data_IF_435671937182
#
_entry.id   IF_435671937182
#
_cell.length_a   1.000
_cell.length_b   1.000
_cell.length_c   1.000
_cell.angle_alpha   90.00
_cell.angle_beta   90.00
_cell.angle_gamma   90.00
#
_symmetry.space_group_name_H-M   'P 1'
#
loop_
_entity.id
_entity.type
_entity.pdbx_description
1 polymer ?
#
# COMPACT_ATOMS: atom_id res chain seq x y z
N UNK A 1 -13.26 -48.74 -4.23
CA UNK A 1 -11.91 -48.66 -3.38
C UNK A 1 -11.53 -47.38 -2.57
N UNK A 2 -11.76 -47.01 -1.05
CA UNK A 2 -11.33 -45.85 -0.65
C UNK A 2 -10.26 -45.95 -0.04
N UNK A 3 -8.77 -45.28 -0.22
CA UNK A 3 -7.53 -45.25 -0.04
C UNK A 3 -7.89 -45.06 1.20
N UNK A 4 -6.92 -45.55 2.06
CA UNK A 4 -6.48 -45.27 3.37
C UNK A 4 -5.80 -43.86 3.49
N UNK A 5 -6.41 -43.21 4.22
CA UNK A 5 -6.04 -41.71 4.48
C UNK A 5 -7.58 -40.94 5.07
N UNK A 6 -7.17 -40.13 5.88
CA UNK A 6 -7.61 -39.19 7.02
C UNK A 6 -8.24 -38.13 6.28
N UNK A 7 -9.28 -37.61 6.33
CA UNK A 7 -10.10 -36.65 5.57
C UNK A 7 -10.37 -35.40 6.83
N UNK A 8 -9.96 -33.99 6.13
CA UNK A 8 -10.29 -33.54 7.11
C UNK A 8 -10.85 -31.83 6.29
N UNK A 9 -12.20 -31.35 6.54
CA UNK A 9 -12.50 -30.47 6.21
C UNK A 9 -13.31 -29.38 7.20
N UNK A 10 -13.03 -28.29 6.44
CA UNK A 10 -13.82 -27.14 7.66
C UNK A 10 -14.41 -26.04 6.84
N UNK A 11 -14.98 -25.44 7.39
CA UNK A 11 -15.87 -24.50 5.91
C UNK A 11 -15.39 -22.88 6.59
N UNK A 12 -14.87 -21.81 6.15
CA UNK A 12 -14.47 -20.72 6.19
C UNK A 12 -15.22 -19.89 5.70
N UNK A 13 -15.28 -18.92 6.96
CA UNK A 13 -16.15 -17.89 7.58
C UNK A 13 -16.42 -16.96 6.40
N UNK A 14 -15.29 -16.11 5.68
CA UNK A 14 -14.96 -15.47 4.96
C UNK A 14 -14.79 -16.11 3.18
N UNK A 15 -13.69 -15.16 2.87
CA UNK A 15 -13.30 -15.37 1.55
C UNK A 15 -12.00 -16.16 1.22
N UNK A 16 -11.52 -16.84 2.62
CA UNK A 16 -10.29 -17.15 2.50
C UNK A 16 -10.26 -18.33 1.32
N UNK A 17 -8.73 -18.30 1.30
CA UNK A 17 -7.99 -19.57 0.68
C UNK A 17 -6.74 -20.13 1.01
N UNK A 18 -6.46 -21.37 0.79
CA UNK A 18 -5.38 -22.21 0.68
C UNK A 18 -4.57 -21.43 -0.75
N UNK A 19 -3.09 -21.27 -0.09
CA UNK A 19 -2.20 -20.40 -0.75
C UNK A 19 -1.27 -21.42 -1.32
N UNK A 20 -0.71 -22.02 -0.06
CA UNK A 20 0.28 -23.63 0.06
C UNK A 20 -0.11 -23.85 0.74
N UNK A 21 0.27 -25.12 0.89
CA UNK A 21 -0.05 -26.67 2.05
C UNK A 21 1.63 -27.62 1.92
N UNK A 22 1.74 -28.34 2.87
CA UNK A 22 2.56 -29.10 2.92
C UNK A 22 2.12 -30.49 3.93
N UNK A 23 2.86 -31.41 3.68
CA UNK A 23 2.20 -33.04 4.53
C UNK A 23 1.15 -33.41 3.76
N UNK A 24 0.12 -32.71 3.90
CA UNK A 24 -1.12 -32.99 3.15
C UNK A 24 -1.17 -32.08 1.55
N UNK A 25 -2.78 -32.38 0.90
CA UNK A 25 -3.04 -32.28 -0.34
C UNK A 25 -4.78 -32.09 -0.19
N UNK A 26 -4.97 -31.26 -1.23
CA UNK A 26 -6.78 -30.96 -0.97
C UNK A 26 -7.19 -31.63 -2.18
N UNK A 27 -8.33 -31.98 -1.39
CA UNK A 27 -9.12 -33.16 -2.43
C UNK A 27 -9.54 -32.38 -4.36
N UNK A 28 -9.89 -30.88 -4.17
CA UNK A 28 -10.28 -30.47 -4.99
C UNK A 28 -9.91 -28.60 -4.57
N UNK A 29 -9.64 -28.47 -6.01
CA UNK A 29 -8.81 -26.90 -5.68
C UNK A 29 -10.08 -25.86 -6.36
N UNK A 30 -10.82 -26.45 -6.56
CA UNK A 30 -12.05 -25.27 -6.59
C UNK A 30 -12.22 -24.37 -7.25
N UNK A 31 -13.05 -23.65 -8.47
CA UNK A 31 -13.37 -22.55 -9.02
C UNK A 31 -12.21 -21.53 -8.40
N UNK A 32 -10.73 -20.89 -8.88
CA UNK A 32 -10.43 -19.91 -8.39
C UNK A 32 -10.59 -18.84 -9.16
N UNK A 33 -11.23 -18.87 -10.48
CA UNK A 33 -11.89 -17.94 -11.32
C UNK A 33 -11.85 -15.96 -10.53
N UNK A 34 -11.94 -16.40 -9.62
CA UNK A 34 -11.96 -14.92 -8.53
C UNK A 34 -11.28 -14.23 -8.26
N UNK A 35 -9.36 -15.12 -8.46
CA UNK A 35 -8.30 -14.81 -8.28
C UNK A 35 -7.05 -14.51 -9.04
N UNK A 36 -7.32 -13.02 -9.60
CA UNK A 36 -6.06 -12.50 -10.64
C UNK A 36 -4.61 -12.51 -10.12
N UNK A 37 -4.15 -13.22 -10.89
CA UNK A 37 -2.34 -13.05 -10.71
C UNK A 37 -1.90 -13.99 -11.30
N UNK A 38 -0.50 -14.32 -11.68
CA UNK A 38 0.47 -15.26 -12.36
C UNK A 38 0.29 -16.39 -11.45
N UNK A 39 -0.05 -16.12 -10.49
CA UNK A 39 0.25 -17.04 -8.96
C UNK A 39 -1.37 -17.75 -8.69
N UNK A 40 -2.57 -18.70 -9.10
CA UNK A 40 -3.43 -19.42 -8.21
C UNK A 40 -3.13 -20.09 -6.73
N UNK A 41 -3.69 -19.33 -5.87
CA UNK A 41 -4.51 -20.53 -4.63
C UNK A 41 -4.23 -21.19 -5.00
N UNK A 42 -3.90 -22.54 -4.29
CA UNK A 42 -3.54 -24.43 -4.21
C UNK A 42 -4.91 -24.59 -4.03
N UNK A 43 -6.03 -23.89 -3.42
CA UNK A 43 -7.30 -24.16 -3.22
C UNK A 43 -8.39 -23.08 -2.80
N UNK A 44 -9.51 -23.28 -3.75
CA UNK A 44 -10.79 -21.80 -3.42
C UNK A 44 -11.83 -22.39 -2.65
N UNK A 45 -11.67 -23.61 -2.64
CA UNK A 45 -13.08 -23.90 -2.05
C UNK A 45 -13.73 -23.49 -0.61
N UNK A 46 -14.81 -23.30 -0.61
CA UNK A 46 -15.39 -22.18 0.75
C UNK A 46 -15.21 -23.56 1.92
N UNK A 47 -15.06 -24.94 0.78
CA UNK A 47 -15.31 -26.16 2.00
C UNK A 47 -14.00 -26.63 1.89
N UNK A 48 -13.14 -26.58 1.80
CA UNK A 48 -11.90 -27.48 1.53
C UNK A 48 -12.08 -28.73 2.59
N UNK A 49 -11.49 -29.51 1.80
CA UNK A 49 -11.52 -31.12 2.30
C UNK A 49 -10.15 -31.12 1.99
N UNK A 50 -9.44 -31.72 3.24
CA UNK A 50 -7.61 -31.95 2.88
C UNK A 50 -7.36 -33.60 3.55
N UNK A 51 -6.62 -34.02 2.71
CA UNK A 51 -5.79 -35.81 2.35
C UNK A 51 -4.62 -35.23 2.95
N UNK A 52 -4.44 -36.42 4.00
CA UNK A 52 -2.67 -36.52 4.07
C UNK A 52 -2.00 -36.99 3.12
N UNK A 53 -1.03 -36.68 3.02
CA UNK A 53 0.16 -37.28 2.11
C UNK A 53 1.13 -38.36 2.52
N UNK A 54 0.96 -39.24 2.24
CA UNK A 54 1.69 -40.76 2.98
C UNK A 54 2.94 -40.53 2.89
N UNK A 55 3.88 -41.36 3.84
CA UNK A 55 5.29 -41.58 3.57
C UNK A 55 5.98 -41.88 2.79
N UNK A 56 5.51 -41.75 1.36
CA UNK A 56 6.10 -41.54 0.65
C UNK A 56 6.20 -40.73 -0.49
N UNK A 57 5.65 -39.51 -0.06
CA UNK A 57 5.51 -37.93 -0.52
C UNK A 57 6.72 -37.80 -0.66
N UNK A 58 7.22 -36.31 -1.75
CA UNK A 58 8.48 -36.37 -1.81
C UNK A 58 9.06 -35.64 -0.74
N UNK A 59 10.16 -35.56 -0.40
CA UNK A 59 10.86 -35.11 0.64
C UNK A 59 10.53 -33.54 1.19
N UNK A 60 10.91 -32.90 0.06
CA UNK A 60 10.83 -31.24 -0.21
C UNK A 60 9.20 -31.32 0.57
N UNK A 61 7.59 -31.80 0.62
CA UNK A 61 6.94 -31.90 1.18
C UNK A 61 6.42 -32.63 2.48
N UNK A 62 7.45 -32.86 3.09
CA UNK A 62 7.12 -33.46 4.11
C UNK A 62 7.21 -32.67 5.84
N UNK A 63 6.39 -32.63 6.46
CA UNK A 63 6.91 -31.93 7.49
C UNK A 63 6.88 -32.46 8.61
N UNK A 64 7.88 -31.98 9.63
CA UNK A 64 8.44 -33.59 10.84
C UNK A 64 7.20 -33.29 12.05
N UNK A 65 6.67 -34.40 12.57
CA UNK A 65 5.93 -34.57 13.35
C UNK A 65 5.78 -33.62 14.61
N UNK A 66 4.54 -32.90 15.24
CA UNK A 66 4.54 -32.28 16.27
C UNK A 66 4.33 -33.11 17.53
N UNK A 67 4.83 -32.86 18.88
CA UNK A 67 4.40 -33.22 20.18
C UNK A 67 3.82 -32.31 20.76
N UNK A 68 2.31 -32.38 21.35
CA UNK A 68 1.29 -31.60 22.21
C UNK A 68 0.79 -32.52 23.10
N UNK A 69 0.91 -31.73 24.64
CA UNK A 69 -0.54 -31.59 25.54
C UNK A 69 -1.72 -31.59 24.88
N UNK A 70 -2.06 -32.86 25.65
CA UNK A 70 -3.35 -32.52 26.33
C UNK A 70 -4.03 -32.09 27.65
N UNK A 71 -4.97 -31.42 27.63
CA UNK A 71 -5.45 -30.35 28.49
C UNK A 71 -5.06 -31.02 29.64
N UNK A 72 -4.52 -30.59 30.41
CA UNK A 72 -3.48 -31.22 32.18
C UNK A 72 -3.15 -32.04 32.32
N UNK A 73 -2.35 -32.66 30.88
CA UNK A 73 -1.38 -33.94 31.25
C UNK A 73 0.20 -33.28 31.18
N UNK A 74 1.08 -33.79 32.31
CA UNK A 74 2.25 -33.38 32.14
C UNK A 74 2.98 -34.09 30.70
N UNK A 75 2.52 -35.22 30.19
CA UNK A 75 2.90 -36.12 29.26
C UNK A 75 3.05 -35.15 27.90
N UNK A 76 3.70 -35.33 27.14
CA UNK A 76 4.00 -35.38 25.61
C UNK A 76 3.27 -36.20 24.89
N UNK A 77 2.42 -35.94 23.75
CA UNK A 77 1.97 -37.03 22.91
C UNK A 77 2.24 -36.72 21.57
N UNK A 78 2.79 -37.57 20.98
CA UNK A 78 3.54 -37.77 19.71
C UNK A 78 2.35 -37.03 18.79
N UNK A 79 1.88 -36.43 17.63
CA UNK A 79 0.50 -36.52 16.98
C UNK A 79 0.79 -37.56 15.55
N UNK A 80 0.56 -38.07 15.45
CA UNK A 80 0.39 -38.88 14.37
C UNK A 80 0.08 -38.44 13.23
N UNK A 81 -0.10 -37.00 12.33
CA UNK A 81 0.72 -36.74 11.51
C UNK A 81 0.41 -35.06 11.71
N UNK A 82 1.41 -34.26 11.01
CA UNK A 82 1.36 -32.82 11.20
C UNK A 82 1.12 -31.94 9.78
N UNK A 83 0.99 -31.01 9.46
CA UNK A 83 0.48 -30.43 8.52
C UNK A 83 0.89 -28.84 8.47
N UNK A 84 1.43 -28.39 7.33
CA UNK A 84 1.14 -26.49 7.61
C UNK A 84 0.69 -26.59 6.44
N UNK A 85 -0.19 -25.21 6.87
CA UNK A 85 -1.63 -24.45 6.04
C UNK A 85 -1.02 -23.16 5.81
N UNK A 86 -0.91 -22.44 5.09
CA UNK A 86 -0.98 -21.09 4.60
C UNK A 86 -2.19 -20.86 3.67
N UNK A 87 -2.64 -19.94 4.45
CA UNK A 87 -4.21 -19.22 4.01
C UNK A 87 -4.00 -18.11 4.07
N UNK A 88 -4.79 -17.63 3.56
CA UNK A 88 -5.02 -15.57 3.60
C UNK A 88 -6.35 -15.62 2.84
N UNK A 89 -6.68 -14.53 4.07
CA UNK A 89 -8.30 -14.04 3.81
C UNK A 89 -7.71 -12.80 2.73
N UNK A 90 -8.23 -13.27 1.39
CA UNK A 90 -8.30 -11.74 0.42
C UNK A 90 -9.67 -10.93 0.35
N UNK A 91 -9.96 -9.86 0.62
CA UNK A 91 -10.56 -8.89 0.46
C UNK A 91 -11.31 -8.57 -1.07
N UNK A 92 -10.54 -9.11 -1.86
CA UNK A 92 -9.99 -8.63 -3.21
C UNK A 92 -11.16 -9.78 -4.40
N UNK A 93 -12.53 -10.21 -3.86
CA UNK A 93 -12.98 -10.39 -5.04
C UNK A 93 -13.57 -9.93 -5.76
N UNK A 94 -12.97 -10.04 -7.08
CA UNK A 94 -12.37 -9.11 -8.25
C UNK A 94 -12.62 -7.10 -7.53
N UNK A 95 -11.33 -6.62 -7.64
CA UNK A 95 -10.73 -5.36 -7.36
C UNK A 95 -12.01 -4.49 -7.90
N UNK A 96 -12.80 -3.72 -6.73
CA UNK A 96 -13.38 -2.51 -7.52
C UNK A 96 -12.38 -1.36 -7.82
N UNK A 97 -12.28 -0.63 -8.58
CA UNK A 97 -11.50 0.68 -8.95
C UNK A 97 -11.10 1.12 -7.82
N UNK A 98 -9.44 0.97 -7.70
CA UNK A 98 -9.10 1.57 -5.79
C UNK A 98 -9.80 3.30 -5.59
N UNK A 99 -10.15 3.35 -4.79
CA UNK A 99 -10.64 5.26 -4.64
C UNK A 99 -9.87 5.99 -4.36
N UNK A 100 -8.61 5.84 -3.69
CA UNK A 100 -7.28 6.36 -3.67
C UNK A 100 -6.39 5.75 -3.93
N UNK A 101 -4.82 6.32 -4.52
CA UNK A 101 -3.36 6.02 -4.49
C UNK A 101 -2.47 6.95 -4.23
N UNK A 102 -1.29 6.24 -3.74
CA UNK A 102 -0.47 7.24 -3.50
C UNK A 102 1.04 7.18 -4.36
N UNK A 103 1.66 7.99 -4.23
CA UNK A 103 2.53 8.54 -5.59
C UNK A 103 3.47 9.28 -4.57
N UNK A 104 5.22 8.98 -4.82
CA UNK A 104 5.82 9.28 -3.67
C UNK A 104 7.12 9.87 -4.42
N UNK A 105 7.88 11.22 -4.00
CA UNK A 105 8.72 11.43 -4.50
C UNK A 105 9.82 12.49 -3.13
N UNK A 106 10.61 12.48 -3.38
CA UNK A 106 12.27 13.37 -2.75
C UNK A 106 13.04 14.48 -3.38
N UNK A 107 13.58 15.25 -2.34
CA UNK A 107 14.24 16.28 -3.01
C UNK A 107 15.40 15.81 -3.52
N UNK A 108 15.75 14.98 -3.24
CA UNK A 108 17.35 14.00 -3.52
C UNK A 108 16.80 13.62 -5.08
N UNK A 109 16.53 12.89 -5.49
CA UNK A 109 16.04 11.86 -6.63
C UNK A 109 14.36 12.57 -7.29
N UNK A 110 14.83 12.60 -8.89
CA UNK A 110 14.29 13.11 -9.75
C UNK A 110 13.27 12.01 -10.29
N UNK A 111 13.09 11.12 -9.54
CA UNK A 111 12.73 9.92 -9.95
C UNK A 111 11.35 10.14 -9.32
N UNK A 112 9.95 10.21 -9.74
CA UNK A 112 8.99 9.83 -9.06
C UNK A 112 7.73 8.63 -8.88
N UNK A 113 7.94 7.77 -8.06
CA UNK A 113 7.40 6.94 -7.76
C UNK A 113 5.95 7.19 -8.01
N UNK A 114 5.38 6.28 -9.12
CA UNK A 114 3.98 6.85 -9.44
C UNK A 114 2.93 5.93 -8.58
N UNK A 115 1.44 6.43 -8.69
CA UNK A 115 0.28 5.23 -8.22
C UNK A 115 0.41 3.70 -9.06
N UNK A 116 0.09 2.63 -7.79
CA UNK A 116 0.23 1.67 -9.15
C UNK A 116 -0.89 1.14 -9.84
N UNK A 117 -0.84 1.24 -10.79
CA UNK A 117 -1.28 0.73 -12.12
C UNK A 117 -2.72 -0.29 -11.55
N UNK A 118 -3.75 -0.12 -12.10
CA UNK A 118 -5.06 -1.09 -11.80
C UNK A 118 -5.01 -2.33 -12.89
N UNK A 119 -5.31 -3.72 -11.45
CA UNK A 119 -4.93 -4.75 -12.15
C UNK A 119 -6.02 -5.60 -13.21
N UNK A 120 -5.62 -5.34 -14.66
CA UNK A 120 -6.09 -6.09 -15.09
C UNK A 120 -7.61 -5.41 -15.57
N UNK A 121 -7.93 -5.31 -16.96
CA UNK A 121 -8.68 -4.24 -17.82
C UNK A 121 -9.86 -3.21 -16.75
N UNK A 122 -9.24 -2.99 -15.59
CA UNK A 122 -10.34 -1.88 -14.61
C UNK A 122 -10.84 -0.75 -15.54
N UNK A 123 -10.62 -0.44 -16.93
CA UNK A 123 -11.60 0.38 -17.58
C UNK A 123 -12.81 -0.24 -18.20
N UNK A 124 -13.36 -1.31 -17.77
CA UNK A 124 -14.13 -2.64 -18.42
C UNK A 124 -15.14 -2.50 -16.89
N UNK A 125 -14.56 -2.21 -15.84
CA UNK A 125 -15.33 -2.51 -14.32
C UNK A 125 -16.78 -1.83 -14.52
N UNK A 126 -17.85 -2.15 -13.68
CA UNK A 126 -19.18 -1.98 -14.08
C UNK A 126 -19.10 -0.60 -12.36
N UNK A 127 -19.31 0.57 -13.23
CA UNK A 127 -19.25 1.60 -11.92
C UNK A 127 -18.11 2.78 -12.32
N UNK A 128 -17.11 2.59 -12.70
CA UNK A 128 -16.35 2.93 -12.47
C UNK A 128 -15.74 3.78 -14.38
N UNK A 129 -16.75 4.68 -14.97
CA UNK A 129 -16.28 5.78 -16.31
C UNK A 129 -15.34 6.36 -15.94
N UNK A 130 -14.34 6.64 -17.11
CA UNK A 130 -13.06 7.40 -17.16
C UNK A 130 -13.90 8.30 -18.33
N UNK A 131 -13.34 9.46 -18.45
CA UNK A 131 -13.17 11.18 -19.24
C UNK A 131 -11.83 10.53 -20.20
N UNK A 132 -11.78 10.32 -21.08
CA UNK A 132 -10.41 10.59 -21.92
C UNK A 132 -9.96 12.69 -22.22
N UNK A 133 -8.84 13.14 -22.20
CA UNK A 133 -8.55 14.49 -22.57
C UNK A 133 -9.79 14.41 -23.67
N UNK A 134 -10.21 15.61 -24.24
CA UNK A 134 -10.77 16.04 -25.65
C UNK A 134 -12.46 15.14 -25.83
N UNK A 135 -12.58 13.99 -24.73
CA UNK A 135 -14.07 13.51 -24.99
C UNK A 135 -15.03 14.63 -24.44
N UNK A 136 -15.85 14.93 -25.14
CA UNK A 136 -17.36 15.10 -23.97
C UNK A 136 -17.83 14.54 -22.87
N UNK A 137 -17.81 14.92 -21.62
CA UNK A 137 -18.58 14.64 -20.46
C UNK A 137 -19.83 13.96 -21.39
N UNK A 138 -20.08 13.00 -21.11
CA UNK A 138 -21.67 11.98 -21.13
C UNK A 138 -22.31 12.90 -19.67
N UNK A 139 -23.51 13.14 -20.47
CA UNK A 139 -24.34 14.04 -19.65
C UNK A 139 -25.19 12.53 -18.98
N UNK A 140 -24.36 11.97 -17.81
CA UNK A 140 -25.55 11.27 -16.58
C UNK A 140 -26.23 11.57 -16.36
N UNK A 141 -27.41 10.76 -16.70
CA UNK A 141 -29.20 11.27 -16.01
C UNK A 141 -28.83 10.99 -14.23
N UNK A 142 -28.47 11.62 -13.58
CA UNK A 142 -28.46 11.08 -12.50
C UNK A 142 -30.09 11.05 -11.82
N UNK A 143 -30.16 9.65 -11.54
CA UNK A 143 -31.35 9.19 -10.59
C UNK A 143 -31.24 9.86 -8.64
N UNK A 144 -32.56 10.18 -8.61
CA UNK A 144 -32.65 11.33 -7.25
C UNK A 144 -32.09 10.46 -6.15
N UNK A 145 -32.35 9.22 -6.25
CA UNK A 145 -32.06 8.30 -4.85
C UNK A 145 -30.50 7.40 -5.08
N UNK A 146 -29.57 7.44 -5.71
CA UNK A 146 -27.95 6.84 -5.59
C UNK A 146 -26.87 7.86 -6.05
N UNK A 147 -26.09 7.81 -5.34
CA UNK A 147 -24.83 8.68 -5.64
C UNK A 147 -24.27 8.21 -6.77
N UNK A 148 -23.88 9.43 -7.75
CA UNK A 148 -23.29 8.42 -8.65
C UNK A 148 -22.66 8.22 -9.12
N UNK A 149 -21.88 6.80 -9.93
CA UNK A 149 -20.58 6.45 -10.03
C UNK A 149 -19.84 7.56 -10.47
N UNK A 150 -18.36 7.41 -9.59
CA UNK A 150 -17.42 8.28 -9.67
C UNK A 150 -16.49 8.38 -11.23
N UNK A 151 -17.14 9.13 -12.50
CA UNK A 151 -16.25 9.84 -12.91
C UNK A 151 -14.98 10.13 -12.73
N UNK A 152 -14.31 9.36 -13.58
CA UNK A 152 -12.45 10.06 -13.36
C UNK A 152 -12.27 10.39 -14.57
N UNK A 153 -10.70 10.83 -14.59
CA UNK A 153 -9.92 10.94 -15.82
C UNK A 153 -9.45 10.03 -15.81
N UNK A 154 -9.53 9.07 -16.69
CA UNK A 154 -8.04 7.92 -17.49
C UNK A 154 -7.12 7.91 -16.93
N UNK A 155 -6.91 6.99 -16.52
CA UNK A 155 -5.15 6.87 -15.88
C UNK A 155 -4.92 5.66 -15.87
N UNK A 156 -3.91 5.18 -15.95
CA UNK A 156 -3.58 3.94 -15.65
C UNK A 156 -3.83 3.30 -14.14
N UNK A 157 -4.29 3.67 -13.07
CA UNK A 157 -3.96 3.55 -11.71
C UNK A 157 -5.82 3.70 -11.12
N UNK A 158 -6.76 4.31 -12.03
CA UNK A 158 -8.18 4.24 -12.49
C UNK A 158 -8.80 4.58 -11.01
N UNK A 159 -7.84 6.03 -10.02
CA UNK A 159 -8.84 6.39 -8.35
C UNK A 159 -9.20 7.94 -8.92
N UNK A 160 -9.90 8.27 -7.85
CA UNK A 160 -10.89 8.99 -7.59
C UNK A 160 -9.71 10.39 -7.15
N UNK A 161 -9.15 9.79 -5.96
CA UNK A 161 -8.31 10.72 -5.27
C UNK A 161 -6.74 10.31 -5.50
N UNK A 162 -5.71 11.06 -5.62
CA UNK A 162 -4.69 10.84 -5.58
C UNK A 162 -3.83 11.82 -4.39
N UNK A 163 -2.97 10.75 -3.87
CA UNK A 163 -2.15 11.58 -2.68
C UNK A 163 -0.52 11.39 -2.79
N UNK A 164 -0.32 12.89 -2.77
CA UNK A 164 1.12 12.85 -2.99
C UNK A 164 1.94 12.98 -1.70
N UNK A 165 2.40 12.32 -1.12
CA UNK A 165 3.63 12.56 -0.62
C UNK A 165 5.14 12.87 -0.78
N UNK A 166 5.54 14.36 -0.93
CA UNK A 166 7.03 14.85 -1.13
C UNK A 166 7.79 15.28 0.02
N UNK A 167 9.03 14.63 0.28
CA UNK A 167 10.17 14.82 0.87
C UNK A 167 10.73 15.57 0.70
N UNK A 168 9.93 17.37 0.62
CA UNK A 168 11.11 18.29 0.57
C UNK A 168 12.21 19.31 1.04
N UNK A 169 12.59 18.53 2.21
CA UNK A 169 13.89 18.66 2.66
C UNK A 169 14.36 18.02 3.81
N UNK A 170 15.76 18.21 4.12
CA UNK A 170 16.07 17.43 5.69
C UNK A 170 17.01 18.33 5.71
N UNK A 171 16.82 18.90 7.40
CA UNK A 171 17.65 19.83 8.11
C UNK A 171 18.65 19.66 9.01
N UNK A 172 19.30 19.89 9.75
CA UNK A 172 20.31 18.82 10.78
C UNK A 172 19.10 18.54 12.22
N UNK A 173 18.06 19.17 12.54
CA UNK A 173 16.91 18.86 13.38
C UNK A 173 15.59 18.25 13.14
N UNK A 174 15.43 19.02 12.01
CA UNK A 174 13.69 18.76 11.30
C UNK A 174 13.97 18.07 10.11
N UNK A 175 12.76 17.59 9.43
CA UNK A 175 12.69 17.39 8.39
C UNK A 175 11.07 17.62 8.02
N UNK A 176 10.69 18.10 6.85
CA UNK A 176 10.04 18.83 5.79
C UNK A 176 9.51 18.14 4.97
N UNK A 177 8.06 17.89 5.04
CA UNK A 177 7.28 16.62 3.96
C UNK A 177 5.92 17.64 3.27
N UNK A 178 5.93 17.47 2.20
CA UNK A 178 4.89 18.06 1.43
C UNK A 178 4.01 17.43 1.07
N UNK A 179 2.17 17.00 1.48
CA UNK A 179 1.55 16.54 1.23
C UNK A 179 0.21 17.40 0.19
N UNK A 180 -0.09 16.67 -0.65
CA UNK A 180 -0.79 17.14 -2.30
C UNK A 180 -2.14 15.74 -2.20
N UNK A 181 -3.46 16.30 -1.84
CA UNK A 181 -4.80 16.05 -2.39
C UNK A 181 -4.93 16.24 -3.39
N UNK A 182 -5.44 15.26 -4.57
CA UNK A 182 -6.12 15.96 -5.57
C UNK A 182 -6.96 15.16 -6.01
N UNK A 183 -8.18 15.61 -6.26
CA UNK A 183 -9.30 14.83 -6.98
C UNK A 183 -9.64 14.90 -8.83
N UNK A 184 -9.52 13.63 -8.86
CA UNK A 184 -9.66 13.26 -10.44
C UNK A 184 -10.82 12.97 -10.82
N UNK A 185 -12.42 13.47 -9.46
CA UNK A 185 -13.43 12.92 -10.01
C UNK A 185 -14.13 14.09 -10.71
N UNK A 186 -15.33 13.82 -11.97
CA UNK A 186 -15.53 15.25 -12.21
C UNK A 186 -16.75 15.42 -11.71
N UNK A 187 -17.73 14.79 -11.38
CA UNK A 187 -18.86 14.66 -10.51
C UNK A 187 -19.42 15.41 -8.77
N UNK A 188 -17.88 14.76 -8.04
CA UNK A 188 -17.94 14.40 -6.81
C UNK A 188 -17.26 15.50 -6.09
N UNK A 189 -17.67 16.76 -5.31
CA UNK A 189 -16.71 17.55 -4.61
C UNK A 189 -16.44 16.35 -3.05
N UNK A 190 -15.66 16.87 -2.24
CA UNK A 190 -15.52 15.93 -0.53
C UNK A 190 -15.40 17.16 0.08
N UNK A 191 -16.38 17.55 0.81
CA UNK A 191 -16.53 18.70 1.84
C UNK A 191 -16.04 17.64 3.39
N UNK A 192 -15.70 18.70 4.48
CA UNK A 192 -14.83 18.50 5.75
C UNK A 192 -14.04 16.60 5.09
N UNK A 193 -13.18 17.02 4.14
CA UNK A 193 -12.41 15.84 3.94
C UNK A 193 -11.20 15.55 5.05
N UNK A 194 -11.11 14.53 5.41
CA UNK A 194 -10.17 13.79 6.31
C UNK A 194 -9.09 12.64 5.97
N UNK A 195 -7.57 12.98 5.98
CA UNK A 195 -6.51 12.03 5.68
C UNK A 195 -5.79 11.67 6.80
N UNK A 196 -6.32 10.29 7.19
CA UNK A 196 -5.17 9.65 8.26
C UNK A 196 -4.11 8.84 7.82
N UNK A 197 -3.05 9.59 8.37
CA UNK A 197 -1.74 8.63 7.65
C UNK A 197 -1.06 8.00 9.22
N UNK A 198 -0.52 6.59 9.04
CA UNK A 198 0.67 6.11 9.73
C UNK A 198 1.93 5.94 9.12
N UNK A 199 2.77 6.71 10.27
CA UNK A 199 4.24 6.65 10.21
C UNK A 199 4.84 6.70 11.61
N UNK A 200 5.90 6.17 12.03
CA UNK A 200 6.62 5.80 13.43
C UNK A 200 6.97 7.43 13.86
N UNK A 201 7.35 8.48 12.88
CA UNK A 201 7.79 9.90 13.02
C UNK A 201 6.24 10.48 13.98
N UNK A 202 5.43 10.28 13.63
CA UNK A 202 3.74 11.17 13.91
C UNK A 202 3.93 11.61 15.33
N UNK A 203 4.84 10.83 15.59
CA UNK A 203 4.70 10.86 17.36
C UNK A 203 5.73 12.18 17.62
N UNK A 204 6.20 12.69 16.63
CA UNK A 204 7.66 13.88 16.99
C UNK A 204 7.05 15.34 16.13
N UNK A 205 5.78 14.96 15.97
CA UNK A 205 5.14 16.20 15.09
C UNK A 205 5.39 17.70 15.88
N UNK A 206 6.35 18.45 14.77
CA UNK A 206 6.88 19.94 15.30
C UNK A 206 5.60 21.20 14.88
N UNK A 207 4.89 20.97 13.79
CA UNK A 207 4.02 21.57 13.15
C UNK A 207 3.37 21.56 11.43
N UNK A 208 1.91 22.05 11.31
CA UNK A 208 1.55 21.53 10.36
C UNK A 208 1.15 22.45 9.52
N UNK A 209 1.26 22.76 8.69
CA UNK A 209 1.01 24.40 7.94
C UNK A 209 -0.39 23.70 7.13
N UNK A 210 -1.45 25.04 7.08
CA UNK A 210 -2.36 24.85 6.66
C UNK A 210 -3.55 23.71 5.85
N UNK A 211 -3.49 23.01 7.30
CA UNK A 211 -4.27 21.73 7.44
C UNK A 211 -4.61 22.19 9.20
N UNK A 212 -5.95 21.45 9.60
CA UNK A 212 -5.48 21.08 11.04
C UNK A 212 -4.93 19.74 11.17
N UNK A 213 -4.43 19.03 12.61
CA UNK A 213 -3.54 18.25 12.66
C UNK A 213 -4.03 17.21 14.48
N UNK A 214 -4.33 16.10 14.57
CA UNK A 214 -4.83 15.41 15.61
C UNK A 214 -4.13 14.17 15.51
N UNK A 215 -3.42 14.03 17.08
CA UNK A 215 -2.89 12.10 16.74
C UNK A 215 -3.49 11.59 17.25
N UNK A 216 -3.77 10.43 16.62
CA UNK A 216 -4.49 9.57 16.77
C UNK A 216 -3.90 7.98 17.91
N UNK A 217 -4.13 8.33 19.39
CA UNK A 217 -3.81 7.55 20.23
C UNK A 217 -4.52 6.13 19.75
N UNK A 218 -4.41 4.99 19.28
CA UNK A 218 -5.28 4.04 18.95
C UNK A 218 -5.45 2.99 20.63
N UNK A 219 -4.68 3.49 21.22
CA UNK A 219 -5.05 3.01 22.93
C UNK A 219 -3.93 3.47 24.21
N UNK A 220 -4.56 3.81 24.85
CA UNK A 220 -4.02 3.51 26.39
C UNK A 220 -2.59 3.36 26.53
N UNK A 221 -1.48 4.32 25.37
CA UNK A 221 -0.42 4.52 25.87
C UNK A 221 0.71 3.09 25.38
N UNK A 222 0.65 2.95 24.29
CA UNK A 222 1.78 2.31 23.52
C UNK A 222 2.32 2.76 21.83
N UNK A 223 1.84 3.44 20.96
CA UNK A 223 2.13 3.93 19.76
C UNK A 223 1.69 5.06 19.70
N UNK A 224 1.90 6.17 18.89
CA UNK A 224 1.22 7.03 18.62
C UNK A 224 1.93 7.99 17.07
N UNK A 225 1.64 6.75 16.55
CA UNK A 225 2.56 7.01 15.24
C UNK A 225 1.27 6.80 14.05
N UNK A 226 0.13 6.93 14.41
CA UNK A 226 -1.70 7.56 13.33
C UNK A 226 -1.31 8.92 13.70
N UNK A 227 -1.22 9.73 12.76
CA UNK A 227 -2.41 10.76 12.64
C UNK A 227 -2.85 11.46 11.33
N UNK A 228 -4.41 12.29 12.05
CA UNK A 228 -4.83 12.42 11.28
C UNK A 228 -4.97 14.17 11.08
N UNK A 229 -5.41 14.56 9.21
CA UNK A 229 -5.40 16.12 9.05
C UNK A 229 -6.50 16.15 8.21
N UNK A 230 -7.12 17.12 8.09
CA UNK A 230 -8.55 17.54 7.77
C UNK A 230 -8.38 19.40 7.37
N UNK A 231 -9.42 19.46 6.65
CA UNK A 231 -9.33 21.07 5.86
C UNK A 231 -9.24 22.16 7.13
N UNK A 232 -9.46 23.21 6.99
CA UNK A 232 -9.42 24.33 8.04
C UNK A 232 -10.54 25.01 7.14
N UNK A 233 -11.74 25.53 8.41
CA UNK A 233 -13.08 25.76 7.75
C UNK A 233 -13.32 26.95 6.76
N UNK A 234 -13.70 27.49 5.95
CA UNK A 234 -13.45 28.09 4.42
C UNK A 234 -12.61 28.59 3.58
N UNK A 235 -11.33 27.86 4.31
CA UNK A 235 -9.96 27.84 3.55
C UNK A 235 -9.75 26.84 2.81
N UNK A 236 -10.32 25.62 2.87
CA UNK A 236 -10.12 24.40 2.41
C UNK A 236 -10.34 23.09 2.71
N UNK A 237 -11.77 23.39 3.41
CA UNK A 237 -12.23 22.33 4.03
C UNK A 237 -13.34 21.56 2.72
N UNK A 238 -13.37 22.06 1.71
CA UNK A 238 -13.36 21.63 0.55
C UNK A 238 -12.49 21.54 -1.01
N UNK A 239 -12.68 19.95 -1.02
CA UNK A 239 -11.61 19.57 -2.24
C UNK A 239 -12.42 19.27 -3.65
N UNK A 240 -12.55 20.40 -4.13
CA UNK A 240 -13.58 20.56 -5.82
C UNK A 240 -12.93 19.21 -6.61
N UNK A 241 -14.61 19.55 -7.40
CA UNK A 241 -14.05 18.50 -8.80
C UNK A 241 -12.51 18.88 -9.40
N UNK A 242 -12.32 17.74 -10.01
CA UNK A 242 -11.13 18.15 -10.93
C UNK A 242 -10.78 19.48 -11.93
N UNK A 243 -10.06 20.06 -11.71
CA UNK A 243 -9.58 21.69 -11.94
C UNK A 243 -8.61 22.05 -11.49
N UNK A 244 -8.56 23.21 -11.51
CA UNK A 244 -7.47 24.23 -11.27
C UNK A 244 -7.64 24.32 -9.06
N UNK A 245 -8.57 23.67 -8.73
CA UNK A 245 -9.14 24.25 -7.43
C UNK A 245 -9.62 22.44 -6.85
N UNK A 246 -8.91 21.44 -7.68
CA UNK A 246 -9.38 20.71 -7.15
C UNK A 246 -8.06 19.84 -6.68
N UNK A 247 -7.31 20.89 -6.16
CA UNK A 247 -6.04 20.38 -5.09
C UNK A 247 -6.43 21.17 -3.75
N UNK A 248 -5.46 20.54 -2.62
CA UNK A 248 -5.40 20.85 -1.57
C UNK A 248 -3.86 20.37 -1.49
N UNK A 249 -3.14 21.20 -0.57
CA UNK A 249 -1.95 21.06 0.13
C UNK A 249 -1.30 21.90 0.96
N UNK A 250 -0.16 20.49 1.93
CA UNK A 250 0.06 20.93 2.83
C UNK A 250 1.52 21.04 3.26
N UNK A 251 1.99 21.25 4.06
CA UNK A 251 3.58 21.12 4.48
C UNK A 251 3.45 20.60 5.70
N UNK A 252 4.12 19.76 6.76
CA UNK A 252 4.66 19.42 7.90
C UNK A 252 6.14 19.40 8.31
N UNK A 253 5.65 19.97 9.47
CA UNK A 253 7.64 20.09 9.98
C UNK A 253 7.58 18.72 10.95
N UNK A 254 8.61 18.03 10.62
CA UNK A 254 8.62 16.96 12.27
C UNK A 254 10.18 17.22 12.58
N UNK A 255 10.52 16.70 13.69
CA UNK A 255 11.62 16.19 14.45
C UNK A 255 12.18 15.33 14.29
N UNK A 256 13.32 15.53 13.88
CA UNK A 256 14.18 14.22 13.73
C UNK A 256 14.51 13.30 15.08
N UNK A 257 14.08 11.84 15.50
CA UNK A 257 14.71 10.94 16.31
C UNK A 257 16.05 10.24 16.44
N UNK A 258 16.75 11.06 17.57
CA UNK A 258 18.24 10.42 16.90
C UNK A 258 18.63 8.86 16.65
N UNK A 259 17.25 8.13 17.31
CA UNK A 259 17.46 6.67 17.31
C UNK A 259 16.97 6.01 15.68
N UNK A 260 15.78 6.89 15.62
CA UNK A 260 15.09 6.36 14.52
C UNK A 260 15.20 6.92 13.15
N UNK A 261 15.40 7.50 12.98
CA UNK A 261 15.38 8.65 11.73
C UNK A 261 16.64 7.98 10.53
N UNK A 262 16.25 7.93 9.48
CA UNK A 262 16.76 7.44 8.50
C UNK A 262 15.77 8.29 6.99
N UNK A 263 16.99 8.06 6.27
CA UNK A 263 16.17 8.37 4.52
C UNK A 263 16.25 7.29 4.09
N UNK A 264 16.89 6.58 4.48
CA UNK A 264 17.28 4.95 3.49
C UNK A 264 15.98 4.32 3.69
N UNK A 265 16.01 3.11 3.04
CA UNK A 265 15.18 2.12 2.83
C UNK A 265 13.58 2.43 2.57
N UNK A 266 13.23 3.63 2.41
CA UNK A 266 11.83 3.91 2.45
C UNK A 266 11.32 4.52 3.88
N UNK A 267 11.83 4.59 4.71
CA UNK A 267 11.52 5.13 6.07
C UNK A 267 10.83 6.49 6.27
N UNK A 268 11.43 7.61 5.52
CA UNK A 268 10.42 8.71 5.53
C UNK A 268 9.56 8.79 4.84
N UNK A 269 8.85 7.63 4.49
CA UNK A 269 7.42 6.92 3.72
C UNK A 269 6.63 6.75 4.49
N UNK A 270 5.31 7.40 4.83
CA UNK A 270 4.34 6.36 5.53
C UNK A 270 3.60 5.30 5.26
N UNK A 271 3.30 4.44 6.21
CA UNK A 271 2.97 2.80 6.12
C UNK A 271 1.74 2.45 5.53
N UNK A 272 1.26 3.59 5.44
CA UNK A 272 -0.41 3.61 5.19
C UNK A 272 -1.14 4.91 5.55
N UNK A 273 -2.17 5.25 4.56
CA UNK A 273 -2.80 5.95 4.08
C UNK A 273 -3.57 6.15 4.03
N UNK A 274 -5.28 6.79 4.98
CA UNK A 274 -6.54 6.43 3.83
C UNK A 274 -7.47 8.12 3.81
N UNK A 275 -8.20 8.08 2.77
CA UNK A 275 -8.72 9.34 2.82
C UNK A 275 -10.42 9.05 2.58
N UNK A 276 -10.97 9.83 3.83
CA UNK A 276 -12.36 9.91 4.42
C UNK A 276 -12.55 8.66 4.87
N UNK A 277 -11.86 7.26 5.37
CA UNK A 277 -12.11 5.93 6.00
C UNK A 277 -11.65 5.04 4.49
N UNK A 278 -11.42 5.10 3.58
CA UNK A 278 -11.14 4.51 2.62
C UNK A 278 -9.59 4.21 2.19
N UNK A 279 -8.88 3.07 2.57
CA UNK A 279 -7.76 2.76 2.67
C UNK A 279 -6.77 3.03 0.82
N UNK A 280 -6.02 3.85 0.42
CA UNK A 280 -5.29 3.92 -0.33
C UNK A 280 -4.31 3.14 -0.56
N UNK A 281 -4.13 2.83 -2.10
CA UNK A 281 -2.81 2.02 -2.65
C UNK A 281 -1.92 2.63 -2.42
N UNK A 282 -0.51 1.93 -1.81
CA UNK A 282 0.32 2.36 -2.05
C UNK A 282 1.46 1.72 -2.95
N UNK A 283 2.42 1.98 -3.31
CA UNK A 283 3.52 1.50 -3.85
C UNK A 283 4.21 0.18 -3.35
N UNK A 284 4.47 -0.57 -3.90
CA UNK A 284 5.53 -1.28 -3.82
C UNK A 284 6.97 -0.84 -2.48
N UNK A 285 7.03 -1.54 -1.22
CA UNK A 285 8.62 -0.54 -0.44
C UNK A 285 9.55 -0.81 -1.70
N UNK A 286 10.28 -1.78 -2.21
CA UNK A 286 11.04 -1.90 -3.10
C UNK A 286 11.40 -0.63 -4.65
N UNK A 287 9.96 -0.19 -4.58
CA UNK A 287 10.06 0.80 -5.76
C UNK A 287 10.16 2.30 -5.31
N UNK A 288 10.39 2.31 -3.74
CA UNK A 288 10.32 3.63 -2.64
C UNK A 288 11.91 4.36 -3.42
N UNK A 289 11.96 5.75 -3.71
CA UNK A 289 13.02 6.42 -3.81
C UNK A 289 13.76 5.91 -2.65
N UNK A 290 15.34 5.73 -3.30
CA UNK A 290 16.63 5.10 -2.13
C UNK A 290 17.24 6.86 -2.27
N UNK A 291 18.06 7.04 -1.70
CA UNK A 291 19.42 7.68 -1.59
C UNK A 291 19.80 6.91 -1.88
N UNK A 292 20.47 7.88 -3.52
CA UNK A 292 21.99 7.59 -4.25
C UNK A 292 23.18 7.05 -3.54
N UNK A 293 24.18 5.72 -3.09
CA UNK A 293 24.78 6.23 -2.29
C UNK A 293 26.09 6.70 -3.21
N UNK A 294 26.24 7.46 -4.32
CA UNK A 294 27.29 7.52 -5.02
C UNK A 294 27.26 9.28 -4.69
N UNK A 295 28.67 8.70 -3.80
CA UNK A 295 29.22 10.25 -3.89
C UNK A 295 30.30 10.48 -5.31
N UNK A 296 29.62 10.61 -6.23
CA UNK A 296 30.69 11.74 -7.29
C UNK A 296 31.59 12.61 -6.92
N UNK A 297 32.71 12.13 -6.26
CA UNK A 297 33.75 12.84 -6.05
C UNK A 297 34.02 14.00 -7.47
N UNK A 298 33.32 15.25 -7.62
CA UNK A 298 33.70 15.64 -8.42
C UNK A 298 35.46 15.76 -8.13
N UNK A 299 36.40 15.70 -8.82
CA UNK A 299 37.58 15.62 -8.73
C UNK A 299 37.91 17.03 -9.69
N UNK A 300 37.78 17.94 -9.08
CA UNK A 300 38.09 19.42 -9.94
C UNK A 300 39.70 19.18 -10.18
N UNK A 301 39.90 18.77 -11.69
CA UNK A 301 41.11 18.81 -11.96
C UNK A 301 41.06 20.21 -13.22
N UNK A 302 41.28 21.68 -11.85
CA UNK A 302 41.47 22.73 -12.83
C UNK A 302 42.90 23.14 -12.66
N UNK A 303 43.76 22.56 -11.74
CA UNK A 303 45.03 23.25 -11.20
C UNK A 303 46.47 22.84 -12.31
N UNK A 304 46.31 21.92 -13.41
CA UNK A 304 47.26 21.54 -14.03
C UNK A 304 47.87 22.41 -15.32
N UNK A 305 46.91 23.26 -15.79
CA UNK A 305 46.82 24.37 -17.05
C UNK A 305 47.72 25.44 -16.61
N UNK A 306 47.57 25.76 -15.26
CA UNK A 306 48.02 27.21 -15.45
C UNK A 306 49.57 27.39 -15.32
N UNK A 307 50.42 26.14 -14.92
CA UNK A 307 51.65 26.16 -14.68
C UNK A 307 52.54 25.87 -16.35
N UNK A 308 52.09 25.34 -17.40
CA UNK A 308 52.99 25.44 -18.47
C UNK A 308 52.64 26.55 -19.60
N UNK A 309 51.57 27.32 -19.21
CA UNK A 309 51.79 29.02 -19.94
C UNK A 309 52.94 29.98 -19.36
N UNK A 310 53.66 29.59 -17.97
CA UNK A 310 54.26 30.69 -17.42
C UNK A 310 56.05 29.72 -18.07
N UNK A 311 55.87 29.10 -18.29
CA UNK A 311 57.56 28.45 -19.23
C UNK A 311 57.66 28.59 -20.81
N UNK A 312 56.16 29.09 -21.28
CA UNK A 312 56.51 29.64 -22.71
C UNK A 312 57.06 31.00 -22.97
N UNK A 313 57.24 31.42 -21.63
CA UNK A 313 57.43 33.16 -21.90
C UNK A 313 58.67 33.41 -21.24
N UNK A 314 59.76 32.66 -21.03
CA UNK A 314 60.91 32.64 -20.58
C UNK A 314 62.24 32.04 -21.55
#
# INVERSE_FOLDING_TARGET
MERPGWRVGWAWKGDEAIWNMWGAESTEQGDCSKFKGSQLPHCCEKQPTIVDLMPGAPYNMQVPLNKFRKDGSLRFTQALATWNVTYVYSKYQTSAAPKCCVFLSVFYNDTIVPCPDCSGNCHRLPGVECVRPGETRPLLQLSPTQEPPPLVACSSHMCSIRVHWDVKQSYKEYWRVKITITNLNFLKNYSQWNLVMEHPNLQNVTQVFSFNYHALNQYRGAINDAGMVWGIQYYNDELMVLGESGNVQSEMLLHKDKGIFTLSEGWAFPRRISFNGDECVMPLPDSYPTLLNTATTLTTSVLLFSLLMAFAFL
#
